data_IF_239653735965
#
_entry.id   IF_239653735965
#
_cell.length_a   1.000
_cell.length_b   1.000
_cell.length_c   1.000
_cell.angle_alpha   90.00
_cell.angle_beta   90.00
_cell.angle_gamma   90.00
#
_symmetry.space_group_name_H-M   'P 1'
#
loop_
_entity.id
_entity.type
_entity.pdbx_description
1 polymer ?
#
# COMPACT_ATOMS: atom_id res chain seq x y z
N UNK A 1 22.87 -24.26 74.48
CA UNK A 1 21.46 -23.33 73.91
C UNK A 1 22.12 -22.70 73.06
N UNK A 2 22.33 -23.22 71.50
CA UNK A 2 23.09 -22.44 70.45
C UNK A 2 22.18 -21.47 69.92
N UNK A 3 21.74 -20.43 69.59
CA UNK A 3 21.17 -19.45 68.59
C UNK A 3 21.79 -19.95 67.10
N UNK A 4 20.69 -20.11 66.43
CA UNK A 4 21.40 -20.22 65.17
C UNK A 4 21.03 -18.84 64.55
N UNK A 5 21.57 -18.11 63.74
CA UNK A 5 21.16 -17.11 62.94
C UNK A 5 20.32 -17.16 61.52
N UNK A 6 19.62 -16.76 61.56
CA UNK A 6 18.37 -16.49 60.42
C UNK A 6 18.93 -15.42 59.58
N UNK A 7 19.16 -16.22 58.37
CA UNK A 7 19.98 -14.75 57.34
C UNK A 7 18.49 -14.43 56.81
N UNK A 8 17.99 -13.56 56.28
CA UNK A 8 17.70 -13.09 55.44
C UNK A 8 17.52 -13.32 53.84
N UNK A 9 16.49 -14.29 53.55
CA UNK A 9 16.33 -14.53 51.75
C UNK A 9 16.62 -13.34 51.45
N UNK A 10 17.30 -12.39 50.72
CA UNK A 10 16.91 -11.36 49.61
C UNK A 10 16.36 -12.18 48.48
N UNK A 11 15.31 -11.71 47.99
CA UNK A 11 14.61 -11.98 46.96
C UNK A 11 14.70 -11.34 45.73
N UNK A 12 15.77 -11.92 45.01
CA UNK A 12 15.80 -11.25 43.36
C UNK A 12 14.76 -11.02 43.01
N UNK A 13 14.47 -9.86 42.28
CA UNK A 13 13.30 -9.95 41.53
C UNK A 13 13.77 -9.91 40.62
N UNK A 14 14.12 -10.86 39.28
CA UNK A 14 14.44 -10.85 38.24
C UNK A 14 13.48 -9.78 37.33
N UNK A 15 13.21 -8.46 37.12
CA UNK A 15 13.03 -7.75 36.09
C UNK A 15 12.94 -8.41 34.88
N UNK A 16 11.77 -9.14 34.05
CA UNK A 16 11.46 -9.70 33.11
C UNK A 16 11.50 -8.67 31.92
N UNK A 17 12.60 -8.01 31.90
CA UNK A 17 12.31 -6.99 30.44
C UNK A 17 12.31 -8.00 29.39
N UNK A 18 10.43 -7.90 29.13
CA UNK A 18 10.00 -7.97 27.80
C UNK A 18 10.30 -7.47 26.88
N UNK A 19 11.61 -7.61 25.91
CA UNK A 19 11.80 -6.94 24.86
C UNK A 19 11.40 -7.12 23.74
N UNK A 20 10.00 -6.71 23.93
CA UNK A 20 8.80 -6.26 22.30
C UNK A 20 9.74 -6.35 21.55
N UNK A 21 10.37 -6.67 20.98
CA UNK A 21 11.64 -6.34 19.47
C UNK A 21 10.59 -7.01 18.00
N UNK A 22 9.55 -6.22 18.16
CA UNK A 22 8.61 -6.66 17.27
C UNK A 22 9.19 -6.17 15.73
N UNK A 23 9.63 -7.42 15.29
CA UNK A 23 10.17 -7.12 13.52
C UNK A 23 9.98 -6.29 12.70
N UNK A 24 10.90 -4.88 12.77
CA UNK A 24 10.03 -3.84 12.04
C UNK A 24 9.77 -4.09 10.57
N UNK A 25 8.23 -4.30 10.57
CA UNK A 25 7.85 -4.35 9.35
C UNK A 25 8.27 -3.64 8.01
N UNK A 26 8.57 -4.30 6.88
CA UNK A 26 9.23 -3.29 6.09
C UNK A 26 8.31 -2.08 5.92
N UNK A 27 8.22 -0.69 5.63
CA UNK A 27 7.34 0.51 5.19
C UNK A 27 6.89 -0.42 4.04
N UNK A 28 5.83 -0.93 3.53
CA UNK A 28 4.93 -1.35 2.59
C UNK A 28 4.34 -0.17 1.90
N UNK A 29 4.74 -0.27 0.58
CA UNK A 29 4.23 1.12 0.12
C UNK A 29 2.88 0.63 -0.44
N UNK A 30 2.33 1.40 -0.46
CA UNK A 30 0.39 1.47 -0.71
C UNK A 30 0.77 2.12 -2.26
N UNK A 31 -0.51 0.65 -2.85
CA UNK A 31 -0.60 1.15 -4.46
C UNK A 31 -2.31 1.11 -4.36
N UNK A 32 -2.59 2.20 -5.38
CA UNK A 32 -4.21 2.06 -5.81
C UNK A 32 -4.49 2.18 -7.26
N UNK A 33 -5.02 0.86 -7.55
CA UNK A 33 -5.51 0.71 -9.11
C UNK A 33 -6.66 1.13 -9.20
N UNK A 34 -6.88 2.41 -10.45
CA UNK A 34 -8.21 2.94 -10.65
C UNK A 34 -8.02 2.51 -12.04
N UNK A 35 -8.78 1.03 -12.17
CA UNK A 35 -9.70 1.09 -13.89
C UNK A 35 -10.44 1.06 -13.96
N UNK A 36 -10.42 2.46 -14.84
CA UNK A 36 -11.91 3.21 -16.01
C UNK A 36 -12.51 2.19 -16.91
N UNK A 37 -13.31 1.85 -16.51
CA UNK A 37 -14.72 1.02 -18.24
C UNK A 37 -15.24 2.08 -19.05
N UNK A 38 -14.90 1.79 -20.57
CA UNK A 38 -15.41 2.77 -21.24
C UNK A 38 -14.76 3.62 -21.72
N UNK A 39 -13.48 4.25 -20.91
CA UNK A 39 -12.56 4.93 -21.49
C UNK A 39 -11.83 5.15 -22.49
N UNK A 40 -12.08 6.25 -22.99
CA UNK A 40 -11.41 6.34 -24.46
C UNK A 40 -10.04 7.18 -24.45
N UNK A 41 -8.93 7.58 -24.65
CA UNK A 41 -8.22 8.08 -24.98
C UNK A 41 -8.54 9.59 -25.10
N UNK A 42 -9.04 9.99 -25.51
CA UNK A 42 -9.90 11.17 -25.90
C UNK A 42 -10.39 11.75 -24.58
N UNK A 43 -10.74 10.92 -23.68
CA UNK A 43 -12.04 11.13 -22.92
C UNK A 43 -11.78 12.24 -21.87
N UNK A 44 -9.99 12.88 -21.25
CA UNK A 44 -9.76 13.63 -20.55
C UNK A 44 -9.36 14.91 -21.06
N UNK A 45 -9.45 15.94 -20.66
CA UNK A 45 -8.98 17.06 -21.20
C UNK A 45 -7.64 17.03 -20.92
N UNK A 46 -6.19 16.08 -20.50
CA UNK A 46 -5.34 16.26 -20.91
C UNK A 46 -5.07 15.79 -21.93
N UNK A 47 -5.66 15.03 -22.50
CA UNK A 47 -5.90 14.24 -24.21
C UNK A 47 -6.27 14.76 -25.10
N UNK A 48 -7.23 15.87 -24.53
CA UNK A 48 -8.33 16.44 -25.82
C UNK A 48 -9.32 16.19 -25.66
N UNK A 49 -9.95 15.97 -24.30
CA UNK A 49 -11.91 15.96 -24.35
C UNK A 49 -12.13 17.46 -24.78
N UNK A 50 -13.38 17.39 -25.33
CA UNK A 50 -13.74 18.62 -25.63
C UNK A 50 -14.97 18.51 -24.83
N UNK A 51 -15.97 19.87 -24.49
CA UNK A 51 -16.84 20.20 -23.43
C UNK A 51 -16.90 19.68 -22.10
N UNK A 52 -15.87 19.48 -21.16
CA UNK A 52 -16.13 19.36 -20.24
C UNK A 52 -14.38 18.92 -19.99
N UNK A 53 -13.89 18.89 -18.13
CA UNK A 53 -12.80 19.41 -17.42
C UNK A 53 -12.60 18.48 -16.52
N UNK A 54 -11.37 17.74 -16.76
CA UNK A 54 -10.97 16.36 -15.82
C UNK A 54 -9.53 17.18 -14.61
N UNK A 55 -10.22 18.13 -14.20
CA UNK A 55 -8.94 19.01 -13.23
C UNK A 55 -7.87 17.90 -12.23
N UNK A 56 -8.31 16.84 -11.95
CA UNK A 56 -7.64 16.05 -11.09
C UNK A 56 -7.12 14.91 -11.78
N UNK A 57 -7.54 14.39 -12.57
CA UNK A 57 -7.00 13.51 -13.56
C UNK A 57 -5.65 14.39 -14.12
N UNK A 58 -5.91 15.57 -14.98
CA UNK A 58 -5.06 16.18 -15.34
C UNK A 58 -3.43 16.45 -14.71
N UNK A 59 -3.79 16.94 -13.25
CA UNK A 59 -2.97 16.91 -12.61
C UNK A 59 -2.24 15.60 -12.05
N UNK A 60 -3.17 15.00 -11.75
CA UNK A 60 -2.22 13.06 -11.69
C UNK A 60 -1.44 12.89 -12.89
N UNK A 61 -1.89 13.32 -14.23
CA UNK A 61 -0.88 13.10 -15.59
C UNK A 61 0.10 14.41 -15.48
N UNK A 62 0.08 15.35 -15.08
CA UNK A 62 1.43 16.02 -14.89
C UNK A 62 2.56 15.83 -13.77
N UNK A 63 1.93 15.39 -12.87
CA UNK A 63 2.87 15.06 -11.77
C UNK A 63 3.32 13.65 -12.09
N UNK A 64 2.67 12.55 -12.81
CA UNK A 64 3.27 11.22 -13.02
C UNK A 64 3.63 10.95 -14.36
N UNK A 65 3.91 9.92 -14.44
CA UNK A 65 4.66 8.94 -15.59
C UNK A 65 3.03 8.89 -16.35
N UNK A 66 3.01 8.94 -17.92
CA UNK A 66 1.87 8.64 -19.01
C UNK A 66 2.62 7.85 -19.67
N UNK A 67 1.61 6.59 -20.29
CA UNK A 67 2.40 5.38 -21.33
C UNK A 67 1.61 5.70 -22.34
N UNK A 68 1.80 6.52 -23.03
CA UNK A 68 1.00 6.75 -24.67
C UNK A 68 0.45 5.38 -25.45
N UNK A 69 1.58 4.15 -25.18
CA UNK A 69 1.35 3.08 -26.08
C UNK A 69 1.06 1.72 -24.86
N UNK A 70 0.64 1.95 -23.91
CA UNK A 70 -0.01 0.83 -23.27
C UNK A 70 -1.56 0.51 -23.50
N UNK A 71 -1.58 -0.86 -23.42
CA UNK A 71 -2.97 -1.38 -24.03
C UNK A 71 -3.62 -2.46 -23.19
N UNK A 72 -5.16 -2.37 -22.95
CA UNK A 72 -4.91 -3.88 -22.18
C UNK A 72 -5.16 -5.04 -23.13
N UNK A 73 -4.93 -5.94 -21.91
CA UNK A 73 -4.86 -7.53 -22.51
C UNK A 73 -6.14 -7.85 -23.76
N UNK A 74 -7.05 -7.13 -23.46
CA UNK A 74 -8.62 -7.28 -24.62
C UNK A 74 -9.06 -6.47 -24.62
N UNK A 75 -9.97 -6.14 -25.38
CA UNK A 75 -10.55 -4.86 -25.95
C UNK A 75 -12.08 -5.53 -25.55
N UNK A 76 -12.35 -6.44 -24.41
CA UNK A 76 -13.55 -6.35 -23.79
C UNK A 76 -13.46 -6.50 -22.58
N UNK A 77 -14.31 -5.61 -22.05
CA UNK A 77 -14.41 -5.08 -20.61
C UNK A 77 -14.11 -6.41 -19.87
N UNK A 78 -14.59 -7.86 -19.50
CA UNK A 78 -14.86 -8.73 -18.84
C UNK A 78 -13.28 -9.58 -18.76
N UNK A 79 -12.95 -9.70 -20.21
CA UNK A 79 -11.68 -10.21 -20.64
C UNK A 79 -10.60 -9.26 -20.12
N UNK A 80 -10.35 -8.12 -20.14
CA UNK A 80 -9.49 -7.03 -19.91
C UNK A 80 -9.09 -7.33 -17.97
N UNK A 81 -10.05 -6.97 -17.73
CA UNK A 81 -10.44 -7.39 -15.78
C UNK A 81 -9.88 -8.48 -15.53
N UNK A 82 -10.23 -9.50 -16.46
CA UNK A 82 -9.44 -10.83 -15.76
C UNK A 82 -8.27 -11.07 -16.14
N UNK A 83 -7.69 -10.51 -17.16
CA UNK A 83 -6.17 -10.69 -17.40
C UNK A 83 -5.45 -9.69 -16.29
N UNK A 84 -5.96 -8.59 -15.80
CA UNK A 84 -5.64 -7.63 -14.61
C UNK A 84 -5.65 -8.26 -13.20
N UNK A 85 -6.40 -8.83 -13.28
CA UNK A 85 -6.64 -9.69 -11.89
C UNK A 85 -5.77 -10.58 -11.99
N UNK A 86 -5.56 -11.41 -12.84
CA UNK A 86 -5.03 -13.28 -12.81
C UNK A 86 -3.53 -13.15 -13.45
N UNK A 87 -2.92 -11.89 -14.04
CA UNK A 87 -1.61 -11.58 -15.07
C UNK A 87 -1.68 -12.02 -16.15
#
# INVERSE_FOLDING_TARGET
MKYLPILPAAAAAAGIVSCDTEPKRPDLVNFILINLDDAGNGDFSFSGALGYKTPNIDRLALEGMRYTNFYAAQPISGASRAGLLTG
#
